data_IF_096813471274
#
_entry.id   IF_096813471274
#
_cell.length_a   1.000
_cell.length_b   1.000
_cell.length_c   1.000
_cell.angle_alpha   90.00
_cell.angle_beta   90.00
_cell.angle_gamma   90.00
#
_symmetry.space_group_name_H-M   'P 1'
#
loop_
_entity.id
_entity.type
_entity.pdbx_description
1 polymer ?
#
# COMPACT_ATOMS: atom_id res chain seq x y z
N UNK A 1 -22.32 -1.20 9.58
CA UNK A 1 -22.97 -2.39 9.46
C UNK A 1 -22.49 -4.18 8.81
N UNK A 2 -21.90 -3.61 8.20
CA UNK A 2 -20.93 -5.07 7.20
C UNK A 2 -19.99 -5.76 8.07
N UNK A 3 -19.09 -5.20 8.97
CA UNK A 3 -18.03 -5.80 9.81
C UNK A 3 -18.88 -6.64 10.86
N UNK A 4 -19.53 -6.35 11.80
CA UNK A 4 -20.04 -7.37 12.62
C UNK A 4 -20.96 -8.50 12.19
N UNK A 5 -21.64 -8.34 10.71
CA UNK A 5 -22.02 -9.61 10.15
C UNK A 5 -20.78 -10.87 9.77
N UNK A 6 -19.46 -10.21 10.09
CA UNK A 6 -18.18 -11.04 9.80
C UNK A 6 -18.20 -12.22 10.84
N UNK A 7 -18.99 -13.60 10.48
CA UNK A 7 -18.50 -14.88 10.71
C UNK A 7 -17.14 -15.33 11.12
N UNK A 8 -16.31 -15.30 12.62
CA UNK A 8 -15.11 -15.30 12.55
C UNK A 8 -13.86 -16.49 12.39
N UNK A 9 -14.89 -17.35 11.55
CA UNK A 9 -14.23 -19.46 11.64
C UNK A 9 -13.52 -18.82 9.83
N UNK A 10 -14.18 -18.25 8.93
CA UNK A 10 -12.56 -18.59 7.75
C UNK A 10 -11.43 -17.58 7.56
N UNK A 11 -10.57 -18.56 7.38
CA UNK A 11 -9.01 -18.27 6.98
C UNK A 11 -9.13 -16.73 6.43
N UNK A 12 -9.77 -16.45 5.20
CA UNK A 12 -9.86 -15.58 4.52
C UNK A 12 -10.24 -13.68 5.14
N UNK A 13 -10.98 -14.51 6.39
CA UNK A 13 -11.61 -12.68 6.58
C UNK A 13 -10.40 -11.88 7.27
N UNK A 14 -9.69 -12.98 8.07
CA UNK A 14 -8.08 -11.78 8.81
C UNK A 14 -7.59 -10.91 7.97
N UNK A 15 -6.80 -11.59 6.48
CA UNK A 15 -6.55 -10.73 5.80
C UNK A 15 -6.73 -9.71 4.99
N UNK A 16 -8.56 -10.05 5.02
CA UNK A 16 -9.43 -9.17 4.35
C UNK A 16 -9.38 -7.72 4.87
N UNK A 17 -9.86 -7.93 6.22
CA UNK A 17 -10.09 -7.14 7.67
C UNK A 17 -8.86 -6.32 7.50
N UNK A 18 -7.41 -6.67 7.57
CA UNK A 18 -5.99 -6.57 7.89
C UNK A 18 -6.65 -4.97 6.16
N UNK A 19 -6.50 -5.61 5.00
CA UNK A 19 -6.32 -5.01 3.70
C UNK A 19 -7.56 -3.68 3.85
N UNK A 20 -8.60 -4.23 4.62
CA UNK A 20 -9.46 -3.21 4.99
C UNK A 20 -9.31 -1.98 5.71
N UNK A 21 -8.67 -2.09 6.77
CA UNK A 21 -8.00 -0.99 8.13
C UNK A 21 -7.44 -0.58 7.01
N UNK A 22 -6.33 -1.11 6.88
CA UNK A 22 -4.81 -0.09 6.14
C UNK A 22 -5.68 0.76 4.91
N UNK A 23 -6.31 0.23 4.05
CA UNK A 23 -7.34 1.01 2.59
C UNK A 23 -8.09 2.24 3.31
N UNK A 24 -8.96 1.85 4.30
CA UNK A 24 -9.32 3.21 5.13
C UNK A 24 -8.61 3.97 5.66
N UNK A 25 -7.66 3.83 5.97
CA UNK A 25 -6.80 4.73 6.94
C UNK A 25 -5.70 5.53 6.07
N UNK A 26 -5.75 5.01 4.76
CA UNK A 26 -5.11 5.77 3.66
C UNK A 26 -5.77 6.60 3.11
N UNK A 27 -7.20 5.95 3.07
CA UNK A 27 -8.32 6.92 1.88
C UNK A 27 -8.65 8.22 2.93
N UNK A 28 -8.82 8.25 4.37
CA UNK A 28 -9.19 8.79 5.49
C UNK A 28 -8.12 10.31 4.94
N UNK A 29 -7.03 9.86 5.26
CA UNK A 29 -5.66 10.60 5.10
C UNK A 29 -6.20 11.05 3.32
N UNK A 30 -6.15 10.62 2.59
CA UNK A 30 -6.21 11.84 1.32
C UNK A 30 -7.15 11.94 1.20
N UNK A 31 -8.25 12.15 1.95
CA UNK A 31 -9.39 12.93 1.72
C UNK A 31 -9.22 13.84 2.58
N UNK A 32 -8.47 14.20 3.71
CA UNK A 32 -8.02 15.49 4.02
C UNK A 32 -7.15 16.02 3.53
N UNK A 33 -5.97 15.50 2.84
CA UNK A 33 -5.22 16.35 1.95
C UNK A 33 -5.81 16.98 0.66
N UNK A 34 -6.85 16.38 0.07
CA UNK A 34 -7.59 17.00 -0.78
C UNK A 34 -8.35 18.42 -0.32
N UNK A 35 -8.64 18.41 1.09
CA UNK A 35 -9.25 19.41 1.59
C UNK A 35 -8.67 20.39 1.64
N UNK A 36 -7.35 20.18 2.12
CA UNK A 36 -5.72 21.25 1.79
C UNK A 36 -5.48 21.64 1.28
N UNK A 37 -5.61 20.70 0.02
CA UNK A 37 -4.79 21.60 -1.25
C UNK A 37 -6.27 22.60 -2.19
N UNK A 38 -7.34 22.34 -1.44
CA UNK A 38 -8.37 23.30 -1.77
C UNK A 38 -8.35 24.61 -0.98
N UNK A 39 -7.98 24.38 0.08
CA UNK A 39 -7.86 25.99 1.04
C UNK A 39 -6.60 26.78 0.65
N UNK A 40 -5.95 26.38 -0.54
CA UNK A 40 -4.57 27.21 -1.30
C UNK A 40 -4.03 27.32 -0.47
N UNK A 41 -3.41 27.07 0.72
CA UNK A 41 -2.15 27.84 1.48
C UNK A 41 -1.19 27.10 1.14
N UNK A 42 -0.26 28.19 0.33
CA UNK A 42 1.05 27.99 0.22
C UNK A 42 1.82 26.94 0.13
N UNK A 43 2.08 25.93 1.36
CA UNK A 43 2.66 24.91 1.68
C UNK A 43 1.86 23.36 0.98
N UNK A 44 0.92 23.85 0.01
CA UNK A 44 0.20 22.95 -0.60
C UNK A 44 1.02 22.32 -1.80
N UNK A 45 1.63 23.77 -2.34
CA UNK A 45 2.68 23.15 -3.51
C UNK A 45 3.86 23.12 -3.39
N UNK A 46 4.32 22.41 -2.58
CA UNK A 46 5.30 22.08 -1.87
C UNK A 46 5.81 20.37 -1.87
N UNK A 47 7.11 20.14 -2.48
CA UNK A 47 7.57 19.20 -2.50
C UNK A 47 7.49 18.00 -1.81
N UNK A 48 7.41 18.89 -0.47
CA UNK A 48 7.36 18.34 1.00
C UNK A 48 5.44 17.75 0.91
N UNK A 49 4.24 18.44 0.54
CA UNK A 49 3.11 18.05 0.64
C UNK A 49 2.92 16.95 -0.88
N UNK A 50 3.63 17.16 -1.41
CA UNK A 50 3.41 16.05 -2.82
C UNK A 50 4.30 14.62 -2.00
N UNK A 51 5.56 14.56 -1.12
CA UNK A 51 5.73 13.25 -0.94
C UNK A 51 4.86 12.61 0.49
N UNK A 52 4.12 13.86 0.65
CA UNK A 52 3.35 13.03 2.02
C UNK A 52 1.86 12.65 1.29
N UNK A 53 1.51 12.97 -0.06
CA UNK A 53 0.59 12.32 -0.87
C UNK A 53 1.38 11.25 -1.03
N UNK A 54 2.23 11.17 -1.57
CA UNK A 54 3.12 9.60 -2.09
C UNK A 54 3.17 8.26 -0.91
N UNK A 55 3.37 8.71 -0.10
CA UNK A 55 3.49 8.34 1.31
C UNK A 55 2.20 7.36 1.46
N UNK A 56 1.14 8.00 1.65
CA UNK A 56 0.03 7.59 1.25
C UNK A 56 -0.56 6.39 0.67
N UNK A 57 -0.16 6.84 -1.07
CA UNK A 57 -0.05 5.43 -2.17
C UNK A 57 0.74 4.41 -1.45
N UNK A 58 1.68 4.84 -1.07
CA UNK A 58 2.31 3.71 -0.73
C UNK A 58 2.45 2.68 0.41
N UNK A 59 1.84 3.45 1.30
CA UNK A 59 1.00 2.90 2.33
C UNK A 59 -0.38 1.89 1.58
N UNK A 60 -1.19 1.95 0.65
CA UNK A 60 -1.98 1.46 -0.02
C UNK A 60 -1.41 0.30 -0.78
N UNK A 61 -0.26 0.55 -1.45
CA UNK A 61 0.11 -0.41 -2.41
C UNK A 61 1.42 -1.50 -1.56
N UNK A 62 1.75 -0.87 -0.59
CA UNK A 62 2.38 -2.10 0.64
C UNK A 62 4.08 -1.56 0.50
N UNK A 63 4.04 -0.52 -0.38
CA UNK A 63 5.60 -0.08 -0.18
C UNK A 63 6.49 -0.12 1.08
N UNK A 64 7.70 -0.37 0.93
CA UNK A 64 8.21 -0.24 2.65
C UNK A 64 8.15 1.15 3.19
N UNK A 65 8.16 1.84 4.23
CA UNK A 65 8.14 0.56 5.13
C UNK A 65 6.76 -0.14 5.41
N UNK A 66 5.90 0.35 4.82
CA UNK A 66 4.64 -0.52 5.50
C UNK A 66 3.82 -1.79 4.63
N UNK A 67 5.14 -2.25 4.16
CA UNK A 67 5.50 -3.66 3.87
C UNK A 67 4.71 -4.68 4.47
N UNK A 68 4.97 -4.94 6.07
CA UNK A 68 4.28 -5.85 6.35
C UNK A 68 2.87 -6.58 6.37
N UNK A 69 1.86 -5.78 6.26
CA UNK A 69 0.70 -5.99 6.60
C UNK A 69 0.55 -6.89 5.31
N UNK A 70 1.15 -6.81 3.98
CA UNK A 70 0.49 -7.74 2.95
C UNK A 70 1.91 -9.21 2.70
N UNK A 71 2.34 -8.65 3.58
CA UNK A 71 3.65 -10.11 3.63
C UNK A 71 2.71 -10.81 4.44
N UNK A 72 1.70 -10.66 5.80
CA UNK A 72 1.30 -11.80 6.29
C UNK A 72 -0.27 -11.63 5.77
N UNK A 73 -0.99 -11.03 5.08
CA UNK A 73 -1.84 -11.23 4.43
C UNK A 73 -1.66 -12.65 3.36
N UNK A 74 -0.69 -12.54 2.55
CA UNK A 74 -0.44 -13.19 1.63
C UNK A 74 -0.46 -14.71 2.26
N UNK A 75 0.52 -14.68 3.42
CA UNK A 75 0.19 -15.96 4.21
C UNK A 75 -0.79 -16.67 4.00
N UNK A 76 -1.81 -16.36 4.30
CA UNK A 76 -2.98 -16.52 5.37
C UNK A 76 -4.04 -16.79 3.44
N UNK A 77 -4.04 -16.06 2.31
CA UNK A 77 -4.96 -16.33 1.46
C UNK A 77 -4.60 -17.20 0.59
N UNK A 78 -5.94 -17.53 -0.37
CA UNK A 78 -5.80 -18.66 -1.11
C UNK A 78 -5.21 -17.96 -2.35
N UNK A 79 -4.88 -19.02 -3.74
CA UNK A 79 -4.05 -18.65 -4.97
C UNK A 79 -4.91 -17.62 -5.42
N UNK A 80 -6.33 -18.14 -5.50
CA UNK A 80 -6.97 -17.00 -6.66
C UNK A 80 -6.90 -15.45 -5.74
N UNK A 81 -6.92 -15.42 -4.79
CA UNK A 81 -6.91 -14.15 -3.73
C UNK A 81 -5.65 -13.33 -4.31
N UNK A 82 -4.67 -14.12 -4.06
CA UNK A 82 -3.51 -13.95 -4.23
C UNK A 82 -2.64 -12.82 -5.60
N UNK A 83 -3.56 -13.75 -6.67
CA UNK A 83 -3.57 -13.25 -7.58
C UNK A 83 -4.54 -11.99 -8.15
N UNK A 84 -5.25 -11.96 -7.69
CA UNK A 84 -6.48 -10.30 -7.59
C UNK A 84 -5.71 -9.70 -7.08
N UNK A 85 -5.36 -9.70 -5.77
CA UNK A 85 -4.57 -8.86 -5.37
C UNK A 85 -3.32 -8.24 -5.55
N UNK A 86 -2.49 -8.92 -6.19
CA UNK A 86 -1.02 -8.53 -6.56
C UNK A 86 -1.60 -7.83 -8.26
N UNK A 87 -2.94 -7.65 -9.08
CA UNK A 87 -2.75 -7.70 -10.06
C UNK A 87 -3.93 -6.05 -10.29
N UNK A 88 -4.91 -6.72 -9.76
CA UNK A 88 -6.43 -6.32 -10.36
C UNK A 88 -6.12 -4.56 -9.08
N UNK A 89 -6.01 -4.87 -8.16
CA UNK A 89 -6.52 -4.01 -6.81
C UNK A 89 -5.35 -2.79 -6.57
N UNK A 90 -3.86 -3.63 -7.40
CA UNK A 90 -2.87 -2.39 -7.75
C UNK A 90 -2.98 -1.56 -8.44
N UNK A 91 -4.06 -1.60 -9.67
CA UNK A 91 -3.98 -1.01 -10.79
C UNK A 91 -4.47 0.93 -10.69
N UNK A 92 -5.51 0.48 -9.77
CA UNK A 92 -6.27 1.30 -9.15
C UNK A 92 -5.49 2.50 -8.53
N UNK A 93 -4.91 2.44 -7.24
CA UNK A 93 -3.84 3.69 -6.67
C UNK A 93 -2.68 3.49 -7.37
N UNK A 94 -2.18 2.51 -8.41
CA UNK A 94 -1.27 3.22 -9.14
C UNK A 94 -1.61 4.60 -10.22
N UNK A 95 -2.48 4.13 -10.62
CA UNK A 95 -3.13 5.24 -11.85
C UNK A 95 -3.63 6.25 -10.88
N UNK A 96 -4.28 5.91 -9.95
CA UNK A 96 -4.47 7.59 -9.28
C UNK A 96 -2.95 8.45 -8.67
N UNK A 97 -2.17 7.31 -8.05
CA UNK A 97 -0.66 7.89 -7.91
C UNK A 97 0.17 9.08 -8.92
N UNK A 98 0.16 8.33 -10.31
CA UNK A 98 0.60 8.96 -11.80
C UNK A 98 -0.60 9.95 -11.80
N UNK A 99 -1.76 10.08 -11.39
CA UNK A 99 -2.31 11.36 -11.67
C UNK A 99 -1.81 11.99 -11.17
N UNK A 100 -2.19 12.36 -9.30
CA UNK A 100 -2.31 13.34 -8.93
C UNK A 100 -0.78 13.47 -8.23
N UNK A 101 0.44 12.70 -8.14
CA UNK A 101 1.77 12.81 -7.89
C UNK A 101 3.00 13.27 -8.75
N UNK A 102 3.55 13.89 -8.73
CA UNK A 102 5.10 14.23 -9.65
C UNK A 102 6.51 13.32 -8.94
N UNK A 103 7.11 13.21 -9.69
CA UNK A 103 8.64 12.01 -9.35
C UNK A 103 9.48 13.24 -9.23
N UNK A 104 9.87 13.57 -7.51
CA UNK A 104 11.12 14.51 -7.32
C UNK A 104 12.43 13.17 -7.73
N UNK A 105 13.58 13.89 -7.49
CA UNK A 105 14.58 13.04 -7.49
C UNK A 105 14.71 12.58 -5.92
N UNK A 106 13.81 12.87 -5.03
CA UNK A 106 14.11 12.45 -3.33
C UNK A 106 12.74 11.35 -3.43
N UNK A 107 12.17 11.20 -4.24
CA UNK A 107 10.76 9.93 -4.11
C UNK A 107 11.70 9.20 -4.91
N UNK A 108 12.18 9.21 -6.43
CA UNK A 108 13.48 8.36 -6.79
C UNK A 108 14.31 7.79 -6.26
N UNK A 109 14.93 8.53 -4.86
CA UNK A 109 15.66 7.79 -4.01
C UNK A 109 15.48 7.17 -3.14
N UNK A 110 14.02 7.49 -2.38
CA UNK A 110 13.27 6.35 -1.80
C UNK A 110 12.78 4.88 -2.67
N UNK A 111 12.25 5.23 -3.63
CA UNK A 111 11.55 3.98 -4.23
C UNK A 111 13.22 3.20 -4.67
N UNK A 112 14.22 3.25 -4.78
CA UNK A 112 15.82 2.74 -5.16
C UNK A 112 15.87 1.83 -3.46
N UNK A 113 16.04 2.59 -2.43
CA UNK A 113 15.79 2.56 -1.35
C UNK A 113 15.53 1.29 -0.83
N UNK A 114 13.97 1.80 -0.86
CA UNK A 114 12.92 1.00 -0.56
C UNK A 114 12.81 -0.21 -1.53
N UNK A 115 13.53 -0.99 -2.39
CA UNK A 115 13.74 -1.85 -3.51
C UNK A 115 15.33 -2.68 -2.54
N UNK A 116 16.13 -1.96 -2.48
CA UNK A 116 16.83 -2.48 -1.68
C UNK A 116 17.06 -2.94 -1.01
N UNK A 117 16.17 -2.80 0.41
CA UNK A 117 15.80 -2.96 1.85
C UNK A 117 14.94 -4.35 1.91
N UNK A 118 14.09 -4.17 0.55
CA UNK A 118 13.05 -5.44 0.19
C UNK A 118 13.97 -6.49 -0.51
N UNK A 119 14.77 -6.51 -1.00
CA UNK A 119 15.67 -7.20 -1.25
C UNK A 119 16.44 -8.15 -0.15
N UNK A 120 16.98 -7.34 0.82
CA UNK A 120 17.48 -8.25 1.92
C UNK A 120 16.72 -8.75 2.46
N UNK A 121 15.57 -7.74 2.87
CA UNK A 121 14.77 -8.90 3.70
C UNK A 121 13.48 -10.42 3.08
N UNK A 122 13.44 -10.71 1.59
CA UNK A 122 13.81 -11.73 0.92
C UNK A 122 14.02 -12.88 1.71
N UNK A 123 15.29 -13.02 1.59
CA UNK A 123 16.45 -13.89 1.73
C UNK A 123 16.21 -14.13 3.58
N UNK A 124 15.07 -14.38 4.24
CA UNK A 124 14.56 -15.02 5.25
C UNK A 124 13.53 -15.52 5.44
N UNK A 125 12.61 -15.46 4.09
CA UNK A 125 11.59 -15.96 4.17
C UNK A 125 11.72 -17.84 3.36
N UNK A 126 10.91 -18.63 3.38
CA UNK A 126 10.58 -19.71 2.94
C UNK A 126 9.86 -19.97 2.45
N UNK A 127 8.40 -19.38 2.07
CA UNK A 127 6.91 -19.56 1.79
C UNK A 127 6.94 -19.21 0.72
N UNK A 128 6.59 -19.49 -0.50
CA UNK A 128 6.23 -19.23 -1.54
C UNK A 128 5.57 -17.92 -1.53
N UNK A 129 4.55 -17.81 -1.30
CA UNK A 129 3.42 -17.16 -0.86
C UNK A 129 4.19 -15.85 -0.41
N UNK A 130 5.22 -16.07 0.47
CA UNK A 130 6.07 -14.37 1.21
C UNK A 130 7.01 -13.95 0.15
N UNK A 131 6.83 -14.77 -0.60
CA UNK A 131 8.36 -14.50 -1.64
C UNK A 131 7.77 -14.21 -2.84
N UNK A 132 5.97 -14.78 -3.14
CA UNK A 132 5.49 -13.42 -4.25
C UNK A 132 4.97 -12.26 -3.52
N UNK A 133 4.70 -12.20 -2.15
CA UNK A 133 4.46 -10.79 -1.60
C UNK A 133 5.54 -9.64 -1.72
N UNK A 134 6.87 -10.60 -1.09
CA UNK A 134 7.53 -9.26 -1.79
C UNK A 134 8.23 -8.87 -3.06
N UNK A 135 8.47 -10.17 -4.05
CA UNK A 135 8.10 -9.70 -5.57
C UNK A 135 7.00 -8.56 -5.64
N UNK A 136 6.48 -8.51 -5.48
CA UNK A 136 4.96 -7.27 -6.00
C UNK A 136 5.41 -6.17 -5.31
N UNK A 137 6.31 -6.11 -4.30
CA UNK A 137 6.54 -4.86 -3.29
C UNK A 137 7.77 -4.12 -4.09
N UNK A 138 8.49 -4.72 -4.82
CA UNK A 138 9.75 -5.02 -5.82
C UNK A 138 8.88 -3.65 -7.44
#
# INVERSE_FOLDING_TARGET
ISISLINIKSPNKIPSLIYYIVSVISSIFLFLFIIMYLSSLDFTKSDQFNFLIQMLFFLKIGIFPFHFWMIYSYEMMKWKQIFLMSTLIKFIPIYMFVSLTYINLWSLTYLVMSNLFIAFYTNKFYSLKKLLACSTIF
#
